data_IF_444346788122
#
_entry.id   IF_444346788122
#
_cell.length_a   1.000
_cell.length_b   1.000
_cell.length_c   1.000
_cell.angle_alpha   90.00
_cell.angle_beta   90.00
_cell.angle_gamma   90.00
#
_symmetry.space_group_name_H-M   'P 1'
#
loop_
_entity.id
_entity.type
_entity.pdbx_description
1 polymer ?
#
# COMPACT_ATOMS: atom_id res chain seq x y z
N UNK A 1 -61.08 22.59 -119.49
CA UNK A 1 -60.83 21.62 -118.44
C UNK A 1 -58.87 21.51 -117.92
N UNK A 2 -58.80 21.51 -116.55
CA UNK A 2 -57.41 21.81 -116.12
C UNK A 2 -56.49 20.34 -116.35
N UNK A 3 -55.47 20.45 -116.95
CA UNK A 3 -54.89 19.54 -117.22
C UNK A 3 -54.62 18.26 -116.00
N UNK A 4 -54.45 17.45 -115.69
CA UNK A 4 -54.17 16.23 -114.68
C UNK A 4 -52.64 16.30 -114.51
N UNK A 5 -51.90 17.03 -115.09
CA UNK A 5 -50.34 16.94 -115.19
C UNK A 5 -50.33 17.96 -113.92
N UNK A 6 -51.17 19.06 -113.78
CA UNK A 6 -50.75 20.10 -113.08
C UNK A 6 -51.39 19.77 -111.56
N UNK A 7 -51.90 19.02 -111.31
CA UNK A 7 -52.65 18.56 -110.41
C UNK A 7 -51.62 17.21 -110.00
N UNK A 8 -50.87 16.18 -110.56
CA UNK A 8 -50.07 16.05 -110.38
C UNK A 8 -48.78 16.58 -109.71
N UNK A 9 -48.36 17.72 -110.21
CA UNK A 9 -47.12 18.37 -109.50
C UNK A 9 -47.78 18.65 -108.59
N UNK A 10 -49.04 19.31 -107.75
CA UNK A 10 -49.15 20.25 -107.10
C UNK A 10 -48.83 18.98 -105.73
N UNK A 11 -49.83 17.50 -106.45
CA UNK A 11 -49.77 16.61 -104.90
C UNK A 11 -48.33 16.81 -104.94
N UNK A 12 -47.32 16.54 -106.04
CA UNK A 12 -45.77 16.14 -106.09
C UNK A 12 -45.02 16.94 -104.86
N UNK A 13 -45.26 18.59 -105.10
CA UNK A 13 -44.88 19.28 -104.40
C UNK A 13 -45.23 19.27 -102.86
N UNK A 14 -46.41 18.63 -102.67
CA UNK A 14 -47.18 18.75 -101.20
C UNK A 14 -46.36 17.73 -100.49
N UNK A 15 -46.08 16.43 -101.50
CA UNK A 15 -45.50 15.54 -100.56
C UNK A 15 -44.16 15.62 -100.11
N UNK A 16 -43.25 16.51 -101.08
CA UNK A 16 -41.88 16.72 -100.65
C UNK A 16 -42.04 17.59 -99.51
N UNK A 17 -43.05 18.93 -99.66
CA UNK A 17 -43.39 19.51 -98.32
C UNK A 17 -43.71 18.65 -97.26
N UNK A 18 -44.63 17.69 -96.80
CA UNK A 18 -44.92 17.35 -95.76
C UNK A 18 -44.37 16.44 -95.40
N UNK A 19 -42.69 15.64 -96.31
CA UNK A 19 -42.19 14.83 -96.13
C UNK A 19 -40.86 15.71 -95.47
N UNK A 20 -40.59 16.98 -95.61
CA UNK A 20 -39.68 17.83 -95.00
C UNK A 20 -39.82 18.13 -93.70
N UNK A 21 -41.27 18.68 -93.59
CA UNK A 21 -41.93 18.54 -92.45
C UNK A 21 -41.54 17.46 -91.35
N UNK A 22 -41.86 16.29 -91.29
CA UNK A 22 -42.08 15.33 -91.18
C UNK A 22 -40.77 15.00 -90.38
N UNK A 23 -39.50 14.98 -91.27
CA UNK A 23 -38.49 15.21 -91.32
C UNK A 23 -37.13 15.94 -90.33
N UNK A 24 -38.05 17.45 -90.57
CA UNK A 24 -37.93 18.65 -89.09
C UNK A 24 -38.28 18.08 -88.11
N UNK A 25 -39.49 17.90 -87.46
CA UNK A 25 -39.93 17.16 -86.41
C UNK A 25 -38.82 15.83 -85.77
N UNK A 26 -38.78 14.72 -86.64
CA UNK A 26 -38.02 13.55 -86.27
C UNK A 26 -36.53 14.26 -85.86
N UNK A 27 -35.60 15.50 -86.55
CA UNK A 27 -34.67 15.59 -85.98
C UNK A 27 -34.72 16.56 -85.00
N UNK A 28 -35.89 17.41 -84.67
CA UNK A 28 -36.27 18.26 -83.49
C UNK A 28 -36.39 17.31 -82.62
N UNK A 29 -36.70 16.12 -82.00
CA UNK A 29 -37.20 15.46 -81.49
C UNK A 29 -36.08 14.62 -81.00
N UNK A 30 -35.28 14.19 -81.87
CA UNK A 30 -33.72 13.65 -81.52
C UNK A 30 -32.84 14.98 -81.22
N UNK A 31 -32.66 15.80 -81.29
CA UNK A 31 -32.14 16.97 -80.71
C UNK A 31 -32.52 17.16 -79.59
N UNK A 32 -33.78 17.03 -79.55
CA UNK A 32 -34.34 17.03 -78.00
C UNK A 32 -33.46 16.46 -76.84
N UNK A 33 -33.73 15.42 -77.44
CA UNK A 33 -33.51 13.81 -76.59
C UNK A 33 -31.80 14.02 -76.16
N UNK A 34 -31.36 14.78 -77.74
CA UNK A 34 -29.94 14.65 -77.21
C UNK A 34 -29.08 15.80 -76.14
N UNK A 35 -30.18 17.06 -76.39
CA UNK A 35 -29.53 17.88 -75.06
C UNK A 35 -30.10 17.84 -73.54
N UNK A 36 -31.06 17.16 -73.70
CA UNK A 36 -31.56 16.70 -72.46
C UNK A 36 -30.16 15.61 -72.08
N UNK A 37 -29.93 14.42 -72.77
CA UNK A 37 -29.02 13.57 -72.35
C UNK A 37 -27.77 14.37 -71.87
N UNK A 38 -27.49 15.17 -73.03
CA UNK A 38 -25.82 15.75 -72.59
C UNK A 38 -25.88 16.88 -71.35
N UNK A 39 -27.18 17.42 -70.93
CA UNK A 39 -27.72 18.33 -70.07
C UNK A 39 -27.65 17.45 -68.61
N UNK A 40 -28.15 15.88 -68.47
CA UNK A 40 -28.29 15.42 -67.57
C UNK A 40 -26.75 14.62 -67.09
N UNK A 41 -25.68 14.34 -68.60
CA UNK A 41 -24.57 13.71 -68.64
C UNK A 41 -23.30 15.26 -67.86
N UNK A 42 -23.71 16.17 -68.04
CA UNK A 42 -23.28 17.67 -67.31
C UNK A 42 -23.54 17.60 -66.30
N UNK A 43 -24.78 17.43 -65.69
CA UNK A 43 -24.61 17.29 -64.03
C UNK A 43 -24.31 16.35 -63.48
N UNK A 44 -24.35 15.30 -63.82
CA UNK A 44 -23.39 13.73 -63.49
C UNK A 44 -22.01 14.03 -63.25
N UNK A 45 -21.40 14.86 -64.19
CA UNK A 45 -20.10 15.25 -64.49
C UNK A 45 -19.39 16.14 -63.38
N UNK A 46 -20.64 17.62 -63.17
CA UNK A 46 -20.19 18.37 -61.90
C UNK A 46 -20.29 17.54 -60.97
N UNK A 47 -21.35 16.66 -60.52
CA UNK A 47 -21.49 15.94 -59.03
C UNK A 47 -20.13 14.98 -58.81
N UNK A 48 -19.89 13.97 -59.93
CA UNK A 48 -18.90 13.17 -59.73
C UNK A 48 -17.87 13.69 -59.53
N UNK A 49 -17.35 15.08 -60.12
CA UNK A 49 -16.38 15.69 -60.08
C UNK A 49 -16.13 16.33 -58.51
N UNK A 50 -17.30 16.75 -57.83
CA UNK A 50 -17.49 17.61 -56.83
C UNK A 50 -16.83 16.08 -55.58
N UNK A 51 -17.91 14.88 -55.98
CA UNK A 51 -17.45 14.15 -54.75
C UNK A 51 -15.63 13.53 -54.71
N UNK A 52 -15.51 13.44 -56.25
CA UNK A 52 -14.10 13.32 -56.14
C UNK A 52 -13.10 14.39 -55.18
N UNK A 53 -13.26 15.74 -55.45
CA UNK A 53 -12.99 16.78 -54.61
C UNK A 53 -12.86 16.49 -52.96
N UNK A 54 -13.84 16.22 -52.95
CA UNK A 54 -14.68 15.84 -51.20
C UNK A 54 -13.58 14.68 -50.79
N UNK A 55 -13.59 13.87 -51.25
CA UNK A 55 -13.00 12.24 -51.29
C UNK A 55 -11.46 12.20 -51.00
N UNK A 56 -10.88 13.04 -52.19
CA UNK A 56 -9.85 13.73 -51.49
C UNK A 56 -9.54 14.79 -50.56
N UNK A 57 -10.15 15.59 -50.35
CA UNK A 57 -10.21 16.02 -49.04
C UNK A 57 -9.68 15.34 -47.56
N UNK A 58 -11.00 14.09 -47.42
CA UNK A 58 -11.22 13.15 -46.39
C UNK A 58 -9.95 12.31 -46.44
N UNK A 59 -9.66 12.40 -47.54
CA UNK A 59 -8.45 11.18 -47.89
C UNK A 59 -6.71 12.57 -46.82
N UNK A 60 -6.66 13.63 -47.62
CA UNK A 60 -5.43 14.11 -46.85
C UNK A 60 -6.10 14.36 -45.43
N UNK A 61 -7.30 14.84 -44.96
CA UNK A 61 -7.39 15.00 -43.76
C UNK A 61 -7.07 13.84 -43.09
N UNK A 62 -7.42 12.23 -43.50
CA UNK A 62 -7.34 11.00 -42.97
C UNK A 62 -5.67 11.16 -42.48
N UNK A 63 -5.17 11.49 -43.69
CA UNK A 63 -3.34 11.27 -43.65
C UNK A 63 -3.18 12.09 -42.48
N UNK A 64 -3.25 13.78 -42.33
CA UNK A 64 -3.22 14.02 -41.54
C UNK A 64 -3.33 13.98 -39.56
N UNK A 65 -4.19 13.24 -39.63
CA UNK A 65 -5.06 12.08 -38.70
C UNK A 65 -3.67 11.41 -38.25
N UNK A 66 -3.72 10.35 -39.12
CA UNK A 66 -3.10 8.92 -39.04
C UNK A 66 -1.09 10.08 -38.43
N UNK A 67 -0.99 10.97 -39.28
CA UNK A 67 0.68 11.10 -38.70
C UNK A 67 0.97 11.55 -37.15
N UNK A 68 -0.45 12.46 -36.80
CA UNK A 68 -0.81 13.09 -35.33
C UNK A 68 -0.99 11.60 -34.53
N UNK A 69 -2.14 10.81 -34.73
CA UNK A 69 -1.77 9.98 -33.96
C UNK A 69 -0.39 8.59 -33.81
N UNK A 70 0.26 8.61 -35.13
CA UNK A 70 1.85 8.20 -35.10
C UNK A 70 2.44 8.77 -34.07
N UNK A 71 2.51 9.60 -34.48
CA UNK A 71 3.32 11.14 -33.24
C UNK A 71 2.70 10.95 -31.62
N UNK A 72 1.59 11.03 -31.52
CA UNK A 72 0.58 10.45 -29.85
C UNK A 72 1.46 9.11 -29.83
N UNK A 73 1.27 8.13 -30.48
CA UNK A 73 1.71 6.61 -30.20
C UNK A 73 3.43 7.11 -29.59
N UNK A 74 4.27 7.67 -30.50
CA UNK A 74 5.53 7.42 -30.29
C UNK A 74 6.05 8.35 -29.24
N UNK A 75 4.86 9.27 -28.43
CA UNK A 75 5.56 9.96 -27.25
C UNK A 75 5.00 8.89 -25.91
N UNK A 76 3.97 8.25 -26.45
CA UNK A 76 2.98 7.58 -25.08
C UNK A 76 4.26 6.06 -24.74
N UNK A 77 4.96 5.85 -26.17
CA UNK A 77 6.04 4.90 -25.65
C UNK A 77 7.24 5.48 -24.98
N UNK A 78 7.41 6.70 -25.56
CA UNK A 78 8.62 7.26 -24.80
C UNK A 78 8.24 7.04 -23.27
N UNK A 79 7.27 7.73 -23.11
CA UNK A 79 6.17 7.64 -21.33
C UNK A 79 6.29 6.84 -20.94
N UNK A 80 5.91 5.62 -20.99
CA UNK A 80 5.96 4.30 -20.73
C UNK A 80 7.29 3.42 -20.49
N UNK A 81 8.23 3.52 -21.46
CA UNK A 81 9.66 3.65 -21.56
C UNK A 81 10.28 4.47 -20.23
N UNK A 82 10.09 5.63 -19.58
CA UNK A 82 10.81 6.21 -18.54
C UNK A 82 9.37 6.09 -17.46
N UNK A 83 8.32 5.42 -17.49
CA UNK A 83 8.17 4.72 -16.08
C UNK A 83 8.41 3.51 -16.02
N UNK A 84 8.60 2.93 -17.02
CA UNK A 84 9.35 1.77 -16.98
C UNK A 84 10.56 1.44 -16.25
N UNK A 85 11.45 2.81 -16.25
CA UNK A 85 12.96 3.10 -16.07
C UNK A 85 12.65 3.34 -14.55
N UNK A 86 11.51 4.54 -13.96
CA UNK A 86 11.04 4.95 -12.60
C UNK A 86 10.92 3.68 -11.64
N UNK A 87 9.84 2.62 -12.74
CA UNK A 87 9.29 1.30 -11.30
C UNK A 87 10.86 0.68 -11.17
N UNK A 88 11.80 0.24 -12.06
CA UNK A 88 12.90 -0.30 -11.95
C UNK A 88 13.50 0.16 -11.12
N UNK A 89 14.08 1.84 -11.13
CA UNK A 89 14.46 2.70 -9.71
C UNK A 89 13.77 2.13 -8.32
N UNK A 90 12.73 2.39 -8.49
CA UNK A 90 12.11 1.95 -7.09
C UNK A 90 12.14 0.86 -6.68
N UNK A 91 11.80 -0.23 -7.32
CA UNK A 91 12.58 -1.78 -6.91
C UNK A 91 13.55 -1.98 -6.43
N UNK A 92 14.76 -1.17 -7.15
CA UNK A 92 15.96 -0.88 -6.62
C UNK A 92 15.87 -0.52 -5.36
N UNK A 93 15.54 1.08 -5.22
CA UNK A 93 15.54 1.24 -3.51
C UNK A 93 14.67 0.63 -2.20
N UNK A 94 13.92 0.22 -2.86
CA UNK A 94 12.80 -0.60 -2.26
C UNK A 94 13.26 -2.07 -1.81
N UNK A 95 14.55 -2.67 -2.45
CA UNK A 95 14.93 -3.69 -2.20
C UNK A 95 16.94 -3.37 -1.23
N UNK A 96 17.67 -2.07 -1.77
CA UNK A 96 18.58 -1.92 -0.50
C UNK A 96 17.39 -1.10 0.79
N UNK A 97 16.43 -0.72 0.75
CA UNK A 97 15.96 -0.05 2.03
C UNK A 97 15.63 -1.33 2.59
N UNK A 98 15.12 -2.51 2.19
CA UNK A 98 14.43 -3.56 2.79
C UNK A 98 16.18 -4.24 3.28
N UNK A 99 17.42 -4.54 2.88
CA UNK A 99 18.57 -4.90 3.55
C UNK A 99 18.60 -4.36 4.72
N UNK A 100 18.81 -2.62 4.22
CA UNK A 100 19.10 -2.36 5.63
C UNK A 100 18.23 -2.18 6.53
N UNK A 101 17.19 -2.61 6.60
CA UNK A 101 16.19 -2.91 7.78
C UNK A 101 16.14 -4.28 8.07
N UNK A 102 16.47 -5.16 7.14
CA UNK A 102 16.88 -6.38 8.06
C UNK A 102 18.20 -6.26 8.89
N UNK A 103 19.71 -5.65 8.54
CA UNK A 103 20.69 -4.97 8.98
C UNK A 103 20.47 -4.54 10.48
N UNK A 104 19.30 -3.37 9.92
CA UNK A 104 19.06 -2.99 11.57
C UNK A 104 18.17 -3.72 12.45
N UNK A 105 17.21 -4.19 12.11
CA UNK A 105 16.54 -5.40 12.87
C UNK A 105 17.50 -6.04 13.57
N UNK A 106 18.46 -7.03 12.89
CA UNK A 106 19.90 -8.02 13.79
C UNK A 106 20.40 -7.47 14.71
N UNK A 107 21.14 -5.74 14.17
CA UNK A 107 21.89 -5.49 14.95
C UNK A 107 20.81 -4.66 16.55
N UNK A 108 19.63 -4.45 16.28
CA UNK A 108 18.68 -4.36 17.76
C UNK A 108 18.65 -5.61 17.89
N UNK A 109 18.63 -7.02 17.59
CA UNK A 109 17.98 -8.38 18.23
C UNK A 109 19.64 -8.47 18.90
N UNK A 110 20.84 -8.03 18.31
CA UNK A 110 21.95 -8.28 19.28
C UNK A 110 22.25 -7.41 20.42
N UNK A 111 21.91 -6.09 20.18
CA UNK A 111 22.02 -5.17 21.21
C UNK A 111 20.65 -5.47 22.94
N UNK A 112 19.81 -6.20 22.13
CA UNK A 112 18.54 -7.09 23.01
C UNK A 112 19.28 -7.61 23.91
N UNK A 113 20.30 -8.58 23.13
CA UNK A 113 20.54 -9.59 24.10
C UNK A 113 21.87 -8.95 24.82
N UNK A 114 22.53 -8.17 24.22
CA UNK A 114 23.84 -7.72 25.13
C UNK A 114 22.69 -6.79 26.59
N UNK A 115 21.83 -6.29 26.02
CA UNK A 115 21.14 -5.42 27.23
C UNK A 115 20.68 -6.46 28.24
N UNK A 116 20.29 -7.40 27.99
CA UNK A 116 19.78 -8.96 28.81
C UNK A 116 21.24 -9.35 29.56
N UNK A 117 21.87 -9.94 28.89
CA UNK A 117 23.32 -9.67 29.54
C UNK A 117 23.95 -9.12 30.54
N UNK A 118 24.17 -8.06 30.34
CA UNK A 118 24.64 -6.61 31.19
C UNK A 118 23.40 -6.53 32.63
N UNK A 119 21.87 -6.76 32.32
CA UNK A 119 20.83 -6.68 33.08
C UNK A 119 21.29 -7.89 34.12
N UNK A 120 21.66 -9.02 33.59
CA UNK A 120 21.65 -10.44 34.26
C UNK A 120 22.89 -10.18 35.07
N UNK A 121 24.07 -9.66 34.58
CA UNK A 121 25.12 -9.49 35.50
C UNK A 121 25.21 -8.63 36.79
N UNK A 122 24.71 -7.22 36.18
CA UNK A 122 23.94 -6.29 37.45
C UNK A 122 23.31 -7.24 38.54
N UNK A 123 22.35 -7.70 38.46
CA UNK A 123 21.65 -8.56 39.31
C UNK A 123 22.43 -9.82 40.09
N UNK A 124 23.43 -10.47 40.04
CA UNK A 124 24.83 -11.08 40.32
C UNK A 124 25.66 -10.12 41.00
N UNK A 125 26.24 -9.14 40.68
CA UNK A 125 27.06 -8.39 41.10
C UNK A 125 26.00 -7.72 42.19
N UNK A 126 24.68 -6.92 42.17
CA UNK A 126 24.23 -6.68 43.25
C UNK A 126 23.56 -7.81 44.54
N UNK A 127 23.71 -8.93 44.24
CA UNK A 127 23.41 -10.21 44.65
C UNK A 127 24.95 -10.31 45.86
N UNK A 128 25.48 -10.48 45.04
CA UNK A 128 27.48 -10.63 45.44
C UNK A 128 27.63 -9.66 46.56
N UNK A 129 27.64 -8.27 46.48
CA UNK A 129 27.44 -7.07 47.67
C UNK A 129 27.05 -7.15 48.30
N UNK A 130 25.17 -7.79 48.37
CA UNK A 130 24.31 -7.67 49.34
C UNK A 130 25.06 -8.96 50.42
N UNK A 131 25.62 -10.39 49.90
CA UNK A 131 26.12 -11.36 50.36
C UNK A 131 27.87 -10.83 51.55
N UNK A 132 28.39 -10.35 50.54
CA UNK A 132 29.49 -9.22 51.09
C UNK A 132 29.33 -8.64 52.23
N UNK A 133 28.40 -7.80 51.84
CA UNK A 133 27.70 -6.66 53.30
C UNK A 133 27.24 -7.23 54.45
N UNK A 134 26.55 -8.54 54.05
CA UNK A 134 25.91 -9.50 55.12
C UNK A 134 27.26 -10.42 55.77
N UNK A 135 28.01 -10.83 54.66
CA UNK A 135 29.66 -11.53 55.60
C UNK A 135 30.41 -10.36 56.70
N UNK A 136 30.20 -9.03 56.27
CA UNK A 136 31.25 -8.17 56.48
C UNK A 136 30.82 -7.67 58.02
N UNK A 137 29.00 -7.53 57.91
CA UNK A 137 28.47 -7.27 59.27
C UNK A 137 28.65 -8.01 60.28
N UNK A 138 28.49 -9.62 60.15
CA UNK A 138 28.62 -10.94 60.75
C UNK A 138 29.87 -10.89 61.42
N UNK A 139 30.71 -10.47 60.52
CA UNK A 139 32.20 -10.28 61.46
C UNK A 139 32.42 -9.63 62.08
N UNK A 140 31.80 -8.52 62.01
CA UNK A 140 31.82 -7.14 63.01
C UNK A 140 31.47 -7.24 64.27
N UNK A 141 30.01 -8.10 63.94
CA UNK A 141 29.07 -8.96 65.09
C UNK A 141 30.42 -9.77 66.00
N UNK A 142 30.68 -10.53 65.36
CA UNK A 142 31.44 -11.37 65.31
C UNK A 142 32.90 -10.92 66.58
N UNK A 143 33.61 -10.33 65.86
CA UNK A 143 34.58 -9.21 66.43
C UNK A 143 33.75 -8.47 67.85
N UNK A 144 32.65 -7.74 68.05
CA UNK A 144 31.94 -7.32 68.92
C UNK A 144 31.90 -8.29 70.29
N UNK A 145 31.48 -9.46 69.61
CA UNK A 145 31.18 -10.41 70.34
C UNK A 145 32.61 -11.27 71.69
N UNK A 146 33.44 -11.05 70.60
CA UNK A 146 34.61 -11.33 70.99
C UNK A 146 35.46 -10.11 71.48
N UNK A 147 35.29 -9.60 71.61
CA UNK A 147 35.87 -8.24 72.62
C UNK A 147 34.57 -8.37 73.87
N UNK A 148 33.21 -8.18 73.75
CA UNK A 148 32.41 -8.74 75.01
C UNK A 148 33.19 -9.51 75.77
N UNK A 149 33.32 -11.15 75.21
CA UNK A 149 33.90 -12.12 75.73
C UNK A 149 35.04 -11.79 76.42
N UNK A 150 36.16 -11.19 75.55
CA UNK A 150 37.64 -10.71 76.35
C UNK A 150 37.02 -9.97 77.52
N UNK A 151 36.40 -8.71 77.51
CA UNK A 151 36.11 -8.12 78.42
C UNK A 151 35.13 -9.27 80.02
N UNK A 152 34.39 -10.25 79.64
CA UNK A 152 33.94 -11.04 80.50
C UNK A 152 35.27 -11.94 81.15
N UNK A 153 35.93 -12.58 80.38
CA UNK A 153 37.10 -13.12 80.56
C UNK A 153 37.99 -12.68 81.85
N UNK A 154 38.37 -11.17 81.24
CA UNK A 154 39.12 -10.50 82.33
C UNK A 154 38.51 -9.75 83.20
N UNK A 155 37.24 -10.16 83.45
CA UNK A 155 36.17 -9.86 84.73
C UNK A 155 35.89 -11.18 85.29
N UNK A 156 35.95 -12.14 84.60
CA UNK A 156 35.87 -14.06 85.57
C UNK A 156 37.66 -14.05 85.77
N UNK A 157 38.04 -13.46 85.50
CA UNK A 157 40.30 -13.88 85.91
C UNK A 157 40.28 -12.98 86.99
N UNK A 158 39.52 -11.52 87.16
CA UNK A 158 39.19 -11.06 88.34
C UNK A 158 38.28 -11.43 89.79
N UNK A 159 37.88 -12.37 89.41
CA UNK A 159 36.55 -13.46 90.05
C UNK A 159 36.61 -14.67 90.12
N UNK A 160 37.56 -15.19 90.80
CA UNK A 160 37.62 -16.66 91.55
C UNK A 160 37.65 -16.05 92.93
N UNK A 161 36.82 -16.59 93.84
CA UNK A 161 37.26 -18.10 94.74
C UNK A 161 35.31 -18.68 93.95
N UNK A 162 36.15 -20.08 93.95
CA UNK A 162 34.62 -21.54 94.68
C UNK A 162 33.68 -21.49 94.06
N UNK A 163 33.48 -22.52 93.99
CA UNK A 163 31.94 -23.20 93.04
C UNK A 163 31.23 -23.52 94.96
N UNK A 164 30.09 -24.06 94.94
CA UNK A 164 29.15 -24.40 93.84
C UNK A 164 27.72 -24.57 93.70
N UNK A 165 27.14 -24.67 93.56
CA UNK A 165 25.44 -25.77 93.25
C UNK A 165 24.36 -24.32 92.45
N UNK A 166 23.55 -25.47 92.09
CA UNK A 166 21.96 -24.49 91.89
C UNK A 166 21.48 -25.14 90.47
N UNK A 167 20.58 -26.05 90.63
CA UNK A 167 19.57 -26.57 89.68
C UNK A 167 18.64 -25.53 89.60
N UNK A 168 17.41 -25.31 88.27
CA UNK A 168 16.34 -25.47 88.38
C UNK A 168 15.69 -24.37 87.37
N UNK A 169 15.11 -24.88 86.30
CA UNK A 169 13.59 -24.70 85.93
C UNK A 169 13.37 -23.65 85.11
N UNK A 170 12.83 -23.42 83.84
CA UNK A 170 11.48 -23.24 83.06
C UNK A 170 10.36 -22.52 83.47
N UNK A 171 9.62 -21.34 82.60
CA UNK A 171 8.94 -20.72 82.89
C UNK A 171 8.54 -20.22 81.32
N UNK A 172 7.36 -20.99 80.69
CA UNK A 172 6.81 -20.56 79.99
C UNK A 172 5.80 -19.09 80.23
N UNK A 173 5.58 -18.19 79.35
CA UNK A 173 4.65 -17.32 79.20
C UNK A 173 4.51 -16.42 77.87
N UNK A 174 3.77 -16.94 76.59
CA UNK A 174 3.12 -16.20 75.60
C UNK A 174 2.36 -14.69 76.47
N UNK A 175 1.87 -13.77 75.41
CA UNK A 175 1.36 -13.85 73.98
C UNK A 175 1.07 -12.12 73.86
N UNK A 176 1.34 -11.43 73.22
CA UNK A 176 0.52 -10.62 72.19
C UNK A 176 1.13 -9.78 71.09
N UNK A 177 -0.03 -9.25 70.73
CA UNK A 177 0.02 -8.48 69.05
C UNK A 177 0.89 -8.90 68.21
N UNK A 178 0.14 -9.63 67.16
CA UNK A 178 -0.33 -9.15 65.83
C UNK A 178 0.23 -8.34 65.20
N UNK A 179 0.20 -8.52 63.76
CA UNK A 179 -0.09 -7.71 62.44
C UNK A 179 0.75 -8.38 60.92
N UNK A 180 -0.12 -8.45 60.54
CA UNK A 180 0.23 -8.49 58.97
C UNK A 180 0.55 -9.71 58.41
N UNK A 181 -0.25 -10.55 58.18
CA UNK A 181 0.01 -12.40 57.35
C UNK A 181 -0.80 -11.49 55.98
N UNK A 182 -0.05 -10.37 55.53
CA UNK A 182 -0.58 -10.14 54.17
C UNK A 182 -0.39 -11.11 52.94
N UNK A 183 -0.70 -11.99 53.09
CA UNK A 183 -0.82 -13.30 51.97
C UNK A 183 -0.63 -12.59 50.69
N UNK A 184 0.81 -12.34 50.33
CA UNK A 184 1.17 -11.70 48.93
C UNK A 184 0.80 -13.27 47.97
N UNK A 185 0.01 -12.84 47.41
CA UNK A 185 0.44 -13.89 46.61
C UNK A 185 1.19 -13.60 45.23
N UNK A 186 2.37 -13.81 45.24
CA UNK A 186 3.44 -13.69 44.04
C UNK A 186 2.59 -13.90 43.03
N UNK A 187 2.25 -12.95 42.26
CA UNK A 187 2.06 -12.34 40.62
C UNK A 187 2.82 -12.94 40.08
N UNK A 188 3.05 -14.25 39.43
CA UNK A 188 4.24 -14.53 38.92
C UNK A 188 4.53 -13.26 38.01
N UNK A 189 4.93 -12.69 37.11
CA UNK A 189 5.30 -12.33 35.81
C UNK A 189 4.98 -12.94 34.48
N UNK A 190 3.84 -12.92 34.19
CA UNK A 190 3.56 -13.58 33.02
C UNK A 190 4.40 -13.04 31.70
N UNK A 191 5.35 -13.69 31.41
CA UNK A 191 6.16 -13.55 30.34
C UNK A 191 5.35 -12.88 29.41
N UNK A 192 5.75 -11.87 28.61
CA UNK A 192 4.73 -11.10 27.77
C UNK A 192 4.17 -11.82 26.51
N UNK A 193 2.98 -11.69 26.31
CA UNK A 193 2.45 -11.81 24.88
C UNK A 193 2.83 -10.65 24.24
N UNK A 194 3.66 -10.90 22.85
CA UNK A 194 4.09 -10.09 22.26
C UNK A 194 3.22 -9.62 21.30
N UNK A 195 1.71 -8.94 21.57
CA UNK A 195 1.12 -8.27 20.82
C UNK A 195 -0.10 -9.90 20.54
N UNK A 196 -0.05 -11.13 20.86
CA UNK A 196 -1.25 -11.89 20.16
C UNK A 196 -2.03 -12.14 20.76
N UNK A 197 -3.52 -11.73 20.75
CA UNK A 197 -4.76 -12.24 20.66
C UNK A 197 -5.04 -13.75 21.16
N UNK A 198 -4.69 -14.40 20.46
CA UNK A 198 -4.88 -15.81 20.58
C UNK A 198 -3.29 -16.47 20.71
N UNK A 199 -3.43 -17.66 21.76
CA UNK A 199 -1.95 -18.35 21.49
C UNK A 199 -2.76 -20.26 21.75
N UNK A 200 -2.35 -20.84 20.88
CA UNK A 200 -2.43 -22.52 20.66
C UNK A 200 -4.14 -22.76 20.69
N UNK A 201 -5.15 -21.85 20.14
CA UNK A 201 -6.24 -22.20 19.63
C UNK A 201 -7.24 -21.72 20.98
N UNK A 202 -6.73 -20.98 22.27
CA UNK A 202 -7.20 -20.36 22.89
C UNK A 202 -7.35 -18.63 23.81
N UNK A 203 -8.21 -18.56 23.56
CA UNK A 203 -8.17 -16.82 23.68
C UNK A 203 -7.32 -16.66 25.34
N UNK A 204 -5.97 -15.47 25.64
CA UNK A 204 -5.34 -15.05 26.21
C UNK A 204 -5.78 -14.11 27.20
N UNK A 205 -7.05 -13.91 26.52
CA UNK A 205 -8.02 -12.59 27.44
C UNK A 205 -9.10 -12.91 27.96
N UNK A 206 -9.14 -13.04 29.34
CA UNK A 206 -10.40 -13.51 30.06
C UNK A 206 -11.39 -13.05 30.18
N UNK A 207 -11.87 -11.88 28.97
CA UNK A 207 -12.72 -10.65 29.05
C UNK A 207 -13.13 -10.76 27.33
N UNK A 208 -14.45 -10.44 26.90
CA UNK A 208 -14.83 -10.06 25.97
C UNK A 208 -14.22 -8.62 25.92
N UNK A 209 -14.17 -8.54 24.37
CA UNK A 209 -12.99 -7.58 23.51
C UNK A 209 -14.12 -6.65 22.47
N UNK A 210 -14.30 -5.54 22.77
CA UNK A 210 -15.05 -5.06 22.14
C UNK A 210 -14.73 -4.30 20.86
N UNK A 211 -13.95 -4.83 19.29
CA UNK A 211 -13.33 -4.54 18.09
C UNK A 211 -14.46 -3.55 17.23
N UNK A 212 -14.33 -2.09 17.80
CA UNK A 212 -15.17 -1.08 16.42
C UNK A 212 -14.05 -0.82 15.34
N UNK A 213 -13.79 -1.46 14.43
CA UNK A 213 -13.20 -1.23 12.81
C UNK A 213 -13.75 0.48 12.37
N UNK A 214 -12.99 1.63 12.90
CA UNK A 214 -12.76 2.82 12.26
C UNK A 214 -12.64 2.82 11.46
N UNK A 215 -13.06 3.49 10.01
CA UNK A 215 -12.57 3.65 8.62
C UNK A 215 -11.63 5.09 8.88
N UNK A 216 -10.64 4.70 8.09
CA UNK A 216 -9.40 5.58 8.32
C UNK A 216 -9.42 7.28 7.85
N UNK A 217 -10.71 7.28 7.05
CA UNK A 217 -11.14 8.94 6.78
C UNK A 217 -11.10 9.37 8.26
N UNK A 218 -11.75 9.08 9.45
CA UNK A 218 -11.81 9.62 10.71
C UNK A 218 -10.69 9.72 11.29
N UNK A 219 -9.79 9.27 11.32
CA UNK A 219 -8.70 9.36 12.14
C UNK A 219 -7.55 10.52 12.04
N UNK A 220 -8.00 11.23 10.67
CA UNK A 220 -7.07 12.63 10.69
C UNK A 220 -7.88 13.81 11.51
N UNK A 221 -9.19 13.78 11.99
CA UNK A 221 -9.63 14.93 12.51
C UNK A 221 -9.50 15.14 14.06
N UNK A 222 -8.58 14.51 14.44
CA UNK A 222 -8.74 14.71 16.19
C UNK A 222 -7.51 15.41 16.50
N UNK A 223 -6.24 16.09 15.91
CA UNK A 223 -5.58 16.74 16.29
C UNK A 223 -5.69 18.37 16.03
N UNK A 224 -6.30 18.76 16.43
CA UNK A 224 -6.32 20.68 16.81
C UNK A 224 -6.42 20.91 18.58
#
# INVERSE_FOLDING_TARGET
MRSPVIWAIIAFLLGISLFGIYKSLELGTKNLVLSNSLSALKTELNMTQASLAAARQSLGDSYMKNAELEGQLALMDKRLDRQAEDIKGYVGKISFMSAKLAETARANAALYAENKGIANQSIRAKLETQEMRNKLSSIAELKKAIKELKVRISKEKKLKPASPSGQKKMARKNKTFALFARKEIIRQPIVGNGGFLIKDGRPTLNGVVDIRVVPAELSLSGTN
#
